data_IF_514515560967
#
_entry.id   IF_514515560967
#
_cell.length_a   1.000
_cell.length_b   1.000
_cell.length_c   1.000
_cell.angle_alpha   90.00
_cell.angle_beta   90.00
_cell.angle_gamma   90.00
#
_symmetry.space_group_name_H-M   'P 1'
#
loop_
_entity.id
_entity.type
_entity.pdbx_description
1 polymer ?
#
# COMPACT_ATOMS: atom_id res chain seq x y z
N UNK A 1 63.27 36.62 -27.11
CA UNK A 1 62.19 35.90 -27.91
C UNK A 1 61.99 34.69 -27.21
N UNK A 2 60.61 34.53 -26.19
CA UNK A 2 60.65 32.91 -26.10
C UNK A 2 58.75 33.48 -25.76
N UNK A 3 57.88 32.71 -27.00
CA UNK A 3 56.38 33.27 -26.70
C UNK A 3 55.94 32.52 -25.70
N UNK A 4 54.56 33.33 -24.92
CA UNK A 4 53.69 33.06 -24.01
C UNK A 4 52.83 32.21 -25.11
N UNK A 5 53.02 30.82 -24.60
CA UNK A 5 51.32 29.77 -25.15
C UNK A 5 50.22 29.75 -24.51
N UNK A 6 49.08 30.80 -24.57
CA UNK A 6 47.93 30.94 -23.97
C UNK A 6 47.60 29.58 -23.61
N UNK A 7 46.72 28.80 -22.24
CA UNK A 7 46.41 27.37 -21.59
C UNK A 7 45.16 28.52 -21.57
N UNK A 8 44.03 28.20 -22.69
CA UNK A 8 42.76 28.48 -22.40
C UNK A 8 42.19 27.17 -21.44
N UNK A 9 41.80 27.68 -20.18
CA UNK A 9 41.24 26.92 -19.41
C UNK A 9 39.46 26.48 -20.34
N UNK A 10 39.72 25.32 -19.91
CA UNK A 10 38.38 24.56 -20.32
C UNK A 10 37.20 24.54 -18.83
N UNK A 11 36.38 25.54 -19.04
CA UNK A 11 35.22 25.31 -17.79
C UNK A 11 35.09 24.21 -17.54
N UNK A 12 34.38 23.22 -16.62
CA UNK A 12 33.96 22.42 -16.52
C UNK A 12 32.36 22.46 -17.29
N UNK A 13 32.01 22.13 -18.03
CA UNK A 13 30.48 21.92 -18.32
C UNK A 13 30.31 21.19 -17.49
N UNK A 14 28.59 22.08 -16.52
CA UNK A 14 28.27 21.61 -15.35
C UNK A 14 27.25 20.33 -16.07
N UNK A 15 27.06 18.92 -15.96
CA UNK A 15 26.42 18.26 -16.43
C UNK A 15 25.16 18.46 -15.28
N UNK A 16 23.88 18.61 -16.55
CA UNK A 16 22.66 18.88 -15.67
C UNK A 16 22.57 17.58 -15.36
N UNK A 17 22.00 17.67 -13.78
CA UNK A 17 21.70 16.37 -13.13
C UNK A 17 20.42 15.48 -14.09
N UNK A 18 20.50 14.80 -14.67
CA UNK A 18 19.48 13.99 -15.25
C UNK A 18 18.51 13.09 -13.90
N UNK A 19 17.60 13.57 -13.94
CA UNK A 19 16.89 12.82 -12.87
C UNK A 19 16.78 11.35 -13.16
N UNK A 20 16.68 10.54 -12.01
CA UNK A 20 16.76 9.20 -11.76
C UNK A 20 15.62 8.50 -12.76
N UNK A 21 14.94 7.72 -13.49
CA UNK A 21 14.12 7.68 -13.60
C UNK A 21 12.81 6.85 -12.93
N UNK A 22 11.91 7.53 -12.99
CA UNK A 22 10.46 7.01 -12.12
C UNK A 22 9.76 6.35 -12.98
N UNK A 23 8.82 5.50 -12.28
CA UNK A 23 7.80 4.60 -12.87
C UNK A 23 6.67 5.49 -13.02
N UNK A 24 5.73 5.01 -14.03
CA UNK A 24 4.64 5.86 -14.78
C UNK A 24 3.68 5.63 -13.01
N UNK A 25 3.02 7.08 -13.12
CA UNK A 25 1.89 6.81 -12.37
C UNK A 25 0.74 6.04 -12.40
N UNK A 26 0.20 5.76 -13.04
CA UNK A 26 -0.58 4.50 -13.70
C UNK A 26 -0.17 3.57 -14.53
N UNK A 27 -0.74 2.58 -14.31
CA UNK A 27 -0.26 1.10 -15.44
C UNK A 27 -0.52 1.34 -17.08
N UNK A 28 -1.33 1.95 -17.45
CA UNK A 28 -1.75 2.76 -18.78
C UNK A 28 -1.62 3.83 -18.47
N UNK A 29 -1.93 4.56 -19.68
CA UNK A 29 -1.96 6.37 -19.73
C UNK A 29 -3.14 6.97 -19.41
N UNK A 30 -4.10 6.50 -19.32
CA UNK A 30 -5.55 6.42 -19.88
C UNK A 30 -6.71 5.81 -18.96
N UNK A 31 -7.34 6.48 -18.01
CA UNK A 31 -8.82 5.53 -17.34
C UNK A 31 -8.61 4.24 -18.39
N UNK A 32 -8.83 3.18 -17.40
CA UNK A 32 -9.60 2.04 -18.23
C UNK A 32 -11.14 1.83 -18.07
N UNK A 33 -11.76 1.86 -18.95
CA UNK A 33 -12.93 1.21 -19.05
C UNK A 33 -13.54 0.74 -18.24
N UNK A 34 -14.33 0.83 -17.22
CA UNK A 34 -15.15 0.01 -15.84
C UNK A 34 -16.18 -0.62 -16.97
N UNK A 35 -16.31 -2.17 -17.40
CA UNK A 35 -17.03 -2.88 -18.27
C UNK A 35 -17.78 -3.37 -16.73
N UNK A 36 -19.48 -3.60 -16.75
CA UNK A 36 -20.25 -4.20 -16.21
C UNK A 36 -20.74 -5.15 -16.50
N UNK A 37 -21.14 -6.16 -15.67
CA UNK A 37 -20.67 -6.97 -14.37
C UNK A 37 -18.99 -6.59 -14.72
N UNK A 38 -17.89 -6.66 -13.84
CA UNK A 38 -16.45 -7.19 -14.28
C UNK A 38 -16.39 -8.76 -14.38
N UNK A 39 -15.07 -9.16 -15.19
CA UNK A 39 -14.91 -10.34 -15.66
C UNK A 39 -15.11 -11.45 -14.05
N UNK A 40 -15.43 -12.35 -14.34
CA UNK A 40 -15.14 -13.40 -13.65
C UNK A 40 -13.88 -14.28 -13.16
N UNK A 41 -13.54 -14.19 -12.15
CA UNK A 41 -12.06 -15.05 -11.56
C UNK A 41 -12.34 -16.10 -11.04
N UNK A 42 -11.99 -17.05 -11.47
CA UNK A 42 -12.18 -18.80 -11.27
C UNK A 42 -10.56 -19.24 -10.88
N UNK A 43 -10.47 -18.61 -9.45
CA UNK A 43 -9.10 -18.69 -8.70
C UNK A 43 -9.24 -19.22 -7.53
N UNK A 44 -8.56 -20.37 -6.97
CA UNK A 44 -8.43 -21.23 -5.60
C UNK A 44 -8.00 -19.97 -4.40
N UNK A 45 -7.01 -19.35 -4.95
CA UNK A 45 -6.66 -18.13 -3.75
C UNK A 45 -8.10 -16.61 -3.91
N UNK A 46 -9.32 -16.68 -4.66
CA UNK A 46 -10.36 -16.09 -4.13
C UNK A 46 -10.92 -15.97 -3.02
N UNK A 47 -10.76 -17.17 -2.23
CA UNK A 47 -11.06 -17.98 -0.64
C UNK A 47 -10.22 -17.76 -0.07
N UNK A 48 -8.80 -18.21 -0.62
CA UNK A 48 -7.59 -18.10 0.25
C UNK A 48 -7.56 -17.12 1.21
N UNK A 49 -6.94 -17.27 2.82
CA UNK A 49 -6.10 -16.33 3.19
C UNK A 49 -4.81 -15.71 2.79
N UNK A 50 -4.36 -16.05 2.54
CA UNK A 50 -2.62 -16.04 2.07
C UNK A 50 -2.67 -15.35 0.17
N UNK A 51 -3.44 -14.83 0.04
CA UNK A 51 -3.70 -13.86 -1.56
C UNK A 51 -2.37 -13.15 -1.97
N UNK A 52 -1.77 -12.41 -0.80
CA UNK A 52 -0.63 -10.99 -1.35
C UNK A 52 0.61 -11.89 -1.38
N UNK A 53 1.42 -11.66 -2.44
CA UNK A 53 2.99 -12.14 -2.93
C UNK A 53 3.69 -11.65 -1.64
N UNK A 54 3.53 -10.40 -0.89
CA UNK A 54 4.17 -9.52 -0.10
C UNK A 54 3.87 -10.18 1.03
N UNK A 55 5.17 -9.70 1.93
CA UNK A 55 4.69 -9.73 3.71
C UNK A 55 4.94 -7.71 4.28
N UNK A 56 3.63 -7.97 4.46
CA UNK A 56 3.80 -6.28 4.93
C UNK A 56 4.09 -6.55 6.66
N UNK A 57 5.28 -5.64 7.00
CA UNK A 57 4.78 -5.44 8.51
C UNK A 57 3.68 -4.73 8.78
N UNK A 58 3.07 -5.02 10.31
CA UNK A 58 1.20 -4.86 10.19
C UNK A 58 0.43 -5.66 9.12
N UNK A 59 0.72 -6.10 8.71
CA UNK A 59 0.08 -7.24 7.79
C UNK A 59 -1.16 -7.81 8.34
N UNK A 60 -2.62 -6.90 8.06
CA UNK A 60 -4.16 -6.66 8.72
C UNK A 60 -4.78 -7.87 7.92
N UNK A 61 -4.16 -8.82 7.74
CA UNK A 61 -4.33 -10.19 6.82
C UNK A 61 -5.42 -10.87 8.09
N UNK A 62 -4.98 -10.73 9.18
CA UNK A 62 -6.20 -11.08 10.95
C UNK A 62 -7.30 -10.07 10.12
N UNK A 63 -7.25 -8.30 10.32
CA UNK A 63 -8.08 -7.54 10.22
C UNK A 63 -9.43 -7.85 8.85
N UNK A 64 -8.45 -8.16 7.27
CA UNK A 64 -9.38 -8.64 6.43
C UNK A 64 -10.31 -8.89 6.75
N UNK A 65 -11.24 -10.10 7.73
CA UNK A 65 -11.99 -10.44 7.73
C UNK A 65 -13.08 -9.79 8.19
N UNK A 66 -12.53 -8.89 9.12
CA UNK A 66 -12.85 -8.08 9.92
C UNK A 66 -13.46 -6.56 9.03
N UNK A 67 -13.06 -6.66 8.19
CA UNK A 67 -13.57 -5.57 6.98
C UNK A 67 -14.30 -5.83 6.38
N UNK A 68 -13.97 -6.95 5.92
CA UNK A 68 -15.38 -7.94 5.15
C UNK A 68 -16.29 -8.21 5.28
N UNK A 69 -16.79 -8.28 6.89
CA UNK A 69 -18.04 -8.26 7.63
C UNK A 69 -18.38 -6.92 7.83
N UNK A 70 -17.43 -5.92 7.74
CA UNK A 70 -18.26 -4.70 7.91
C UNK A 70 -18.59 -4.18 6.66
N UNK A 71 -17.76 -3.98 5.49
CA UNK A 71 -18.35 -3.96 3.96
C UNK A 71 -19.47 -4.50 3.54
N UNK A 72 -19.43 -5.94 3.74
CA UNK A 72 -20.60 -6.78 3.68
C UNK A 72 -22.16 -6.15 4.46
N UNK A 73 -21.61 -5.95 5.67
CA UNK A 73 -23.28 -5.65 6.48
C UNK A 73 -23.26 -3.97 6.00
N UNK A 74 -22.65 -3.26 5.42
CA UNK A 74 -22.90 -2.16 4.78
C UNK A 74 -23.98 -1.57 3.48
N UNK A 75 -23.68 -2.94 3.06
CA UNK A 75 -24.86 -3.03 1.41
C UNK A 75 -26.13 -3.84 2.28
N UNK A 76 -26.37 -3.52 3.51
CA UNK A 76 -27.71 -3.90 3.59
C UNK A 76 -28.52 -2.41 3.82
N UNK A 77 -27.69 -1.49 3.86
CA UNK A 77 -28.23 -0.04 4.11
C UNK A 77 -28.59 0.13 2.63
N UNK A 78 -29.69 1.47 2.80
CA UNK A 78 -29.96 2.38 1.27
C UNK A 78 -28.97 3.31 0.75
N UNK A 79 -27.98 3.30 2.14
CA UNK A 79 -27.12 4.13 1.63
C UNK A 79 -26.12 3.97 1.39
N UNK A 80 -25.35 2.64 1.15
CA UNK A 80 -24.70 1.58 0.13
C UNK A 80 -25.38 0.35 0.18
N UNK A 81 -25.76 0.55 -1.42
CA UNK A 81 -26.63 -0.54 -2.21
C UNK A 81 -25.43 -1.60 -2.42
N UNK A 82 -24.43 -1.23 -2.95
CA UNK A 82 -23.26 -2.06 -3.41
C UNK A 82 -22.30 -1.24 -3.07
N UNK A 83 -20.90 -2.04 -3.57
CA UNK A 83 -19.69 -1.44 -3.65
C UNK A 83 -18.78 -2.08 -4.89
N UNK A 84 -18.96 -0.76 -6.16
CA UNK A 84 -18.19 -0.87 -7.19
C UNK A 84 -17.07 -0.87 -7.25
N UNK A 85 -16.18 0.06 -6.23
CA UNK A 85 -15.00 0.39 -6.26
C UNK A 85 -14.37 0.23 -4.70
N UNK A 86 -13.49 -0.37 -4.25
CA UNK A 86 -12.58 0.16 -3.27
C UNK A 86 -11.19 0.89 -3.23
N UNK A 87 -10.90 1.72 -3.04
CA UNK A 87 -9.86 2.90 -3.10
C UNK A 87 -8.76 2.26 -1.62
N UNK A 88 -7.81 1.28 -2.13
CA UNK A 88 -7.06 1.43 -0.82
C UNK A 88 -5.05 2.65 -1.26
N UNK A 89 -5.68 3.80 -0.62
CA UNK A 89 -4.51 4.84 -1.49
C UNK A 89 -3.37 4.58 0.02
N UNK A 90 -3.43 3.39 1.06
CA UNK A 90 -1.86 3.02 1.52
C UNK A 90 -1.71 1.28 1.14
N UNK A 91 -1.69 0.92 0.15
CA UNK A 91 -1.56 -0.49 -0.31
C UNK A 91 -0.71 -1.23 0.30
N UNK A 92 0.49 -0.61 0.61
CA UNK A 92 1.30 -1.99 0.98
C UNK A 92 1.65 -3.10 0.66
N UNK A 93 0.76 -4.19 1.59
CA UNK A 93 0.37 -5.42 0.97
C UNK A 93 -0.74 -5.97 0.34
N UNK A 94 -1.36 -5.14 0.06
CA UNK A 94 -3.16 -5.08 -0.29
C UNK A 94 -3.79 -6.08 0.23
N UNK A 95 -3.79 -6.85 1.36
CA UNK A 95 -4.51 -8.45 2.16
C UNK A 95 -5.45 -7.92 1.66
N UNK A 96 -6.43 -7.02 2.38
CA UNK A 96 -7.76 -6.73 2.35
C UNK A 96 -8.28 -6.25 1.47
N UNK A 97 -7.62 -5.58 0.24
CA UNK A 97 -8.73 -5.57 -0.82
C UNK A 97 -8.36 -6.74 -1.89
N UNK A 98 -7.73 -7.56 -1.98
CA UNK A 98 -7.47 -8.66 -2.37
C UNK A 98 -8.14 -9.80 -1.70
N UNK A 99 -8.69 -10.01 -0.73
CA UNK A 99 -9.47 -10.54 -0.32
C UNK A 99 -11.01 -10.20 -0.34
N UNK A 100 -11.32 -8.99 -0.32
CA UNK A 100 -12.43 -7.80 -0.46
C UNK A 100 -12.62 -8.65 -2.42
N UNK A 101 -12.58 -7.80 -3.28
CA UNK A 101 -12.41 -8.24 -4.81
C UNK A 101 -12.31 -9.85 -4.88
N UNK A 102 -11.61 -10.96 -3.95
CA UNK A 102 -11.65 -12.08 -4.17
C UNK A 102 -12.77 -12.92 -3.80
N UNK A 103 -13.54 -12.41 -2.75
CA UNK A 103 -14.71 -12.73 -2.46
C UNK A 103 -16.02 -12.31 -2.98
N UNK A 104 -15.98 -11.23 -3.56
CA UNK A 104 -16.97 -10.51 -4.50
C UNK A 104 -17.56 -9.45 -3.31
N UNK A 105 -17.21 -9.18 -2.84
CA UNK A 105 -17.83 -8.55 -1.35
C UNK A 105 -17.64 -6.77 -2.75
N UNK A 106 -16.73 -6.18 -3.30
CA UNK A 106 -16.59 -5.09 -4.03
C UNK A 106 -16.37 -5.95 -5.38
N UNK A 107 -16.48 -4.84 -6.33
CA UNK A 107 -16.61 -5.23 -7.50
C UNK A 107 -15.12 -5.13 -8.24
N UNK A 108 -14.35 -4.29 -7.74
CA UNK A 108 -13.21 -3.77 -8.16
C UNK A 108 -12.36 -3.00 -7.08
N UNK A 109 -10.98 -3.11 -7.40
CA UNK A 109 -10.29 -2.60 -6.18
C UNK A 109 -8.88 -1.85 -7.45
N UNK A 110 -8.73 -0.42 -6.27
CA UNK A 110 -7.96 0.86 -7.00
C UNK A 110 -6.63 0.62 -5.75
N UNK A 111 -5.58 0.33 -6.43
CA UNK A 111 -4.55 0.40 -4.93
C UNK A 111 -3.28 1.55 -5.55
N UNK A 112 -3.32 2.17 -4.48
CA UNK A 112 -2.14 3.21 -4.42
C UNK A 112 -1.18 3.33 -3.53
N UNK A 113 -0.07 3.60 -3.98
CA UNK A 113 1.35 3.63 -2.70
C UNK A 113 1.96 4.85 -3.23
N UNK A 114 2.93 5.37 -2.53
CA UNK A 114 3.56 6.52 -2.82
C UNK A 114 4.97 5.65 -2.53
N UNK A 115 5.35 4.69 -1.99
CA UNK A 115 6.42 3.82 -2.30
C UNK A 115 7.04 3.65 -3.98
N UNK A 116 7.59 4.14 -4.24
CA UNK A 116 7.77 3.33 -6.03
C UNK A 116 8.15 1.95 -5.96
N UNK A 117 8.69 1.27 -4.62
CA UNK A 117 8.88 0.38 -4.79
C UNK A 117 7.51 -1.16 -5.01
N UNK A 118 6.68 -0.81 -3.96
CA UNK A 118 5.49 -0.97 -3.85
C UNK A 118 4.87 -1.13 -5.04
N UNK A 119 4.40 0.17 -5.68
CA UNK A 119 3.92 0.57 -6.67
C UNK A 119 4.53 0.05 -7.51
N UNK A 120 5.71 -0.11 -7.89
CA UNK A 120 6.29 -0.98 -9.36
C UNK A 120 5.97 -2.27 -8.91
N UNK A 121 6.08 -2.70 -7.97
CA UNK A 121 5.51 -4.31 -7.19
C UNK A 121 4.20 -4.93 -8.00
N UNK A 122 3.24 -3.87 -7.77
CA UNK A 122 2.01 -4.06 -8.08
C UNK A 122 1.62 -3.81 -9.19
N UNK A 123 1.60 -2.66 -9.77
CA UNK A 123 1.94 -2.62 -11.30
C UNK A 123 2.28 -3.73 -12.27
N UNK A 124 3.91 -4.23 -12.21
CA UNK A 124 4.27 -5.53 -13.04
C UNK A 124 3.27 -6.69 -12.49
N UNK A 125 2.90 -7.05 -11.17
CA UNK A 125 2.17 -7.95 -10.81
C UNK A 125 0.92 -8.24 -11.34
N UNK A 126 0.25 -7.22 -11.88
CA UNK A 126 -1.13 -6.73 -12.64
C UNK A 126 -0.65 -7.11 -14.17
N UNK A 127 0.20 -6.26 -14.76
CA UNK A 127 0.45 -5.88 -16.04
C UNK A 127 1.78 -6.85 -16.96
N UNK A 128 3.02 -7.24 -16.01
CA UNK A 128 3.93 -7.77 -16.53
C UNK A 128 3.93 -9.08 -15.49
N UNK A 129 2.85 -9.59 -15.34
CA UNK A 129 2.65 -10.94 -14.26
C UNK A 129 3.51 -12.07 -14.68
N UNK A 130 3.56 -12.32 -15.97
CA UNK A 130 4.93 -13.54 -16.49
C UNK A 130 6.20 -13.36 -16.01
N UNK A 131 6.26 -11.94 -16.98
CA UNK A 131 7.69 -11.30 -16.30
C UNK A 131 7.85 -11.50 -15.28
N UNK A 132 7.38 -10.86 -14.72
CA UNK A 132 7.93 -10.85 -13.04
C UNK A 132 7.86 -12.48 -12.42
N UNK A 133 6.86 -13.40 -12.66
CA UNK A 133 6.73 -14.41 -12.23
C UNK A 133 8.63 -15.66 -12.53
N UNK A 134 8.85 -14.95 -13.70
CA UNK A 134 9.94 -15.96 -14.71
C UNK A 134 11.05 -14.90 -13.73
N UNK A 135 11.20 -14.12 -13.90
CA UNK A 135 12.04 -12.86 -12.95
C UNK A 135 12.46 -13.96 -11.44
N UNK A 136 10.81 -13.93 -10.73
CA UNK A 136 10.87 -14.42 -9.56
C UNK A 136 11.58 -16.33 -9.01
N UNK A 137 11.23 -16.81 -10.19
CA UNK A 137 11.87 -18.06 -10.59
C UNK A 137 13.73 -18.00 -10.79
N UNK A 138 14.04 -17.10 -11.76
CA UNK A 138 15.13 -17.23 -11.95
C UNK A 138 16.45 -16.86 -10.65
N UNK A 139 15.19 -15.54 -9.66
CA UNK A 139 16.59 -15.62 -8.88
C UNK A 139 16.36 -16.52 -7.71
N UNK A 140 14.81 -16.90 -7.38
CA UNK A 140 15.29 -18.51 -6.36
C UNK A 140 16.13 -19.23 -7.00
N UNK A 141 16.38 -19.57 -8.34
CA UNK A 141 17.12 -20.50 -8.58
C UNK A 141 18.73 -20.42 -8.43
N UNK A 142 18.69 -18.95 -8.72
CA UNK A 142 20.52 -18.60 -9.17
C UNK A 142 21.02 -18.25 -7.96
N UNK A 143 20.01 -17.95 -6.85
CA UNK A 143 20.32 -16.80 -5.57
C UNK A 143 19.96 -17.24 -4.32
N UNK A 144 19.04 -17.73 -4.09
CA UNK A 144 17.70 -17.72 -2.86
C UNK A 144 17.83 -19.42 -2.47
N UNK A 145 17.84 -20.26 -3.45
CA UNK A 145 17.96 -21.58 -3.65
C UNK A 145 19.18 -21.99 -2.55
N UNK A 146 20.29 -21.57 -3.77
CA UNK A 146 21.38 -22.09 -3.04
C UNK A 146 22.05 -21.49 -1.69
N UNK A 147 21.38 -20.05 -0.51
CA UNK A 147 20.89 -19.43 0.52
C UNK A 147 22.45 -19.15 0.81
N UNK A 148 23.20 -19.36 1.86
CA UNK A 148 24.52 -18.71 2.68
C UNK A 148 25.07 -17.63 1.68
N UNK A 149 25.84 -17.39 1.36
CA UNK A 149 27.08 -16.19 0.79
C UNK A 149 26.54 -15.89 -0.34
N UNK A 150 26.06 -17.01 -1.13
CA UNK A 150 24.99 -16.49 -2.69
C UNK A 150 24.27 -15.60 -2.59
N UNK A 151 23.32 -15.93 -1.55
CA UNK A 151 21.92 -14.97 -1.14
C UNK A 151 22.52 -13.69 -0.76
N UNK A 152 22.77 -13.95 0.35
CA UNK A 152 23.09 -12.58 1.08
C UNK A 152 24.16 -11.40 0.04
N UNK A 153 24.59 -12.10 -0.63
CA UNK A 153 25.69 -11.25 -2.05
C UNK A 153 24.70 -10.68 -3.04
N UNK A 154 23.60 -11.22 -3.46
CA UNK A 154 22.24 -10.61 -3.84
C UNK A 154 21.53 -9.82 -3.46
N UNK A 155 21.26 -10.20 -1.78
CA UNK A 155 20.60 -9.18 -1.19
C UNK A 155 21.20 -7.58 -1.17
N UNK A 156 22.68 -7.73 -1.23
CA UNK A 156 23.24 -6.38 -1.02
C UNK A 156 23.08 -5.78 -2.43
N UNK A 157 23.08 -6.57 -3.83
CA UNK A 157 22.85 -6.20 -4.96
C UNK A 157 21.75 -5.78 -5.19
N UNK A 158 20.87 -6.27 -4.74
CA UNK A 158 19.36 -5.66 -4.92
C UNK A 158 18.88 -4.53 -3.74
N UNK A 159 19.58 -4.26 -2.61
CA UNK A 159 19.90 -3.26 -1.08
C UNK A 159 20.18 -1.79 -2.28
N UNK A 160 21.40 -2.43 -2.94
CA UNK A 160 22.04 -1.12 -3.87
C UNK A 160 21.68 -0.72 -5.41
N UNK A 161 20.90 -1.40 -6.14
CA UNK A 161 20.55 -1.87 -7.27
C UNK A 161 19.55 -0.75 -7.12
N UNK A 162 19.78 0.39 -8.53
CA UNK A 162 19.38 1.60 -9.44
C UNK A 162 18.93 1.31 -10.85
N UNK A 163 18.05 1.84 -11.40
CA UNK A 163 17.61 1.45 -12.74
C UNK A 163 18.58 2.49 -13.63
N UNK A 164 19.29 1.79 -14.65
CA UNK A 164 20.41 2.57 -15.63
C UNK A 164 19.32 4.19 -15.89
N UNK A 165 19.89 5.05 -16.28
CA UNK A 165 19.64 6.29 -16.29
C UNK A 165 18.73 6.49 -17.85
N UNK A 166 19.27 5.42 -18.74
CA UNK A 166 18.65 5.29 -20.12
C UNK A 166 17.29 4.06 -20.39
N UNK A 167 17.47 3.43 -19.28
CA UNK A 167 16.26 2.40 -19.36
C UNK A 167 14.79 2.85 -19.51
N UNK A 168 14.84 1.55 -20.39
CA UNK A 168 12.86 1.78 -20.85
C UNK A 168 12.16 1.52 -19.44
N UNK A 169 11.33 2.39 -19.70
CA UNK A 169 10.06 2.28 -18.35
C UNK A 169 9.61 0.88 -18.25
N UNK A 170 9.52 0.00 -18.93
CA UNK A 170 9.05 -1.28 -18.73
C UNK A 170 10.11 -2.16 -17.72
N UNK A 171 11.56 -1.74 -18.10
CA UNK A 171 12.44 -2.51 -17.76
C UNK A 171 12.87 -1.73 -16.70
N UNK A 172 12.44 -0.35 -16.05
CA UNK A 172 12.57 0.10 -14.84
C UNK A 172 11.52 -0.37 -13.91
N UNK A 173 10.26 -0.42 -14.74
CA UNK A 173 8.87 -1.04 -13.50
C UNK A 173 9.61 -2.69 -13.03
N UNK A 174 9.69 -3.59 -13.99
CA UNK A 174 9.96 -5.13 -13.86
C UNK A 174 11.39 -5.14 -12.69
N UNK A 175 12.52 -4.19 -13.03
CA UNK A 175 13.52 -4.15 -11.93
C UNK A 175 13.22 -4.21 -11.12
N UNK A 176 12.42 -2.52 -10.08
CA UNK A 176 11.82 -2.53 -9.38
C UNK A 176 10.91 -3.67 -8.42
N UNK A 177 10.15 -3.72 -9.10
CA UNK A 177 8.94 -5.32 -9.04
C UNK A 177 9.82 -6.22 -8.27
N UNK A 178 11.38 -6.82 -9.46
CA UNK A 178 12.00 -7.77 -8.60
C UNK A 178 12.52 -7.20 -7.04
N UNK A 179 12.80 -6.16 -7.53
CA UNK A 179 13.58 -5.30 -5.86
C UNK A 179 12.85 -5.67 -4.95
N UNK A 180 11.33 -4.99 -4.96
CA UNK A 180 10.57 -5.34 -3.76
C UNK A 180 10.31 -6.77 -3.68
N UNK A 181 9.50 -7.45 -4.54
CA UNK A 181 9.79 -8.84 -4.36
C UNK A 181 10.96 -9.69 -3.43
N UNK A 182 11.98 -9.38 -3.85
CA UNK A 182 13.80 -10.14 -3.45
C UNK A 182 13.05 -9.66 -2.01
N UNK A 183 13.76 -8.07 -1.78
CA UNK A 183 13.98 -7.83 -0.21
C UNK A 183 12.50 -7.95 0.33
N UNK A 184 11.33 -8.21 0.19
CA UNK A 184 10.32 -8.70 0.88
C UNK A 184 11.07 -9.47 1.68
N UNK A 185 10.88 -10.98 0.62
CA UNK A 185 11.02 -12.10 1.02
C UNK A 185 12.45 -12.35 1.94
N UNK A 186 13.06 -11.63 2.08
CA UNK A 186 14.88 -11.89 2.00
C UNK A 186 15.02 -10.92 3.26
N UNK A 187 14.66 -9.67 3.42
CA UNK A 187 14.90 -9.17 4.50
C UNK A 187 14.28 -9.24 6.13
N UNK A 188 14.80 -9.46 7.32
CA UNK A 188 13.72 -9.28 8.43
C UNK A 188 12.60 -8.61 8.54
N UNK A 189 11.41 -9.35 9.37
CA UNK A 189 9.98 -8.70 8.72
C UNK A 189 9.43 -8.55 7.49
N UNK A 190 9.99 -8.41 6.07
CA UNK A 190 9.82 -7.84 5.03
C UNK A 190 10.20 -6.28 4.75
N UNK A 191 10.81 -6.08 5.94
CA UNK A 191 10.91 -4.30 5.87
C UNK A 191 11.69 -4.65 4.50
N UNK A 192 11.37 -3.11 3.80
CA UNK A 192 12.22 -3.02 2.74
C UNK A 192 13.17 -1.72 2.65
N UNK A 193 13.21 -0.82 4.10
CA UNK A 193 13.75 -0.36 4.07
C UNK A 193 14.96 0.19 5.70
N UNK A 194 15.27 1.15 6.02
CA UNK A 194 16.15 1.41 6.92
C UNK A 194 17.12 0.46 7.15
N UNK A 195 18.00 -0.03 8.51
CA UNK A 195 18.66 -1.09 9.12
C UNK A 195 18.35 -2.27 9.07
N UNK A 196 17.04 -3.17 8.58
CA UNK A 196 16.73 -4.26 8.62
C UNK A 196 17.99 -5.13 7.72
N UNK A 197 18.27 -6.09 8.15
CA UNK A 197 19.18 -7.13 7.43
C UNK A 197 19.06 -8.41 6.70
N UNK A 198 19.34 -9.08 5.89
CA UNK A 198 18.59 -9.93 5.35
C UNK A 198 18.51 -10.81 6.16
N UNK A 199 17.52 -12.05 6.16
CA UNK A 199 17.01 -12.69 7.31
C UNK A 199 17.87 -13.92 7.25
N UNK A 200 17.97 -14.50 8.54
CA UNK A 200 19.18 -14.75 9.03
C UNK A 200 20.48 -14.35 9.07
N UNK A 201 20.38 -13.50 9.33
CA UNK A 201 21.54 -12.39 9.41
C UNK A 201 22.91 -12.90 8.33
N UNK A 202 23.86 -11.79 8.57
CA UNK A 202 24.56 -11.90 7.10
C UNK A 202 25.74 -13.25 7.26
N UNK A 203 25.70 -13.71 8.63
CA UNK A 203 26.37 -14.87 8.78
C UNK A 203 25.35 -16.47 7.77
N UNK A 204 24.44 -16.19 8.00
CA UNK A 204 23.29 -16.89 7.74
C UNK A 204 23.26 -18.54 8.54
N UNK A 205 23.44 -18.28 10.06
CA UNK A 205 24.13 -19.25 10.95
C UNK A 205 22.57 -19.44 11.39
N UNK A 206 21.57 -18.44 11.27
CA UNK A 206 20.13 -19.02 11.97
C UNK A 206 19.22 -20.24 10.75
N UNK A 207 18.66 -21.18 12.01
CA UNK A 207 17.59 -21.85 11.01
C UNK A 207 17.12 -21.23 10.73
N UNK A 208 16.38 -20.09 10.41
CA UNK A 208 15.60 -19.44 9.17
C UNK A 208 16.50 -18.57 8.14
N UNK A 209 17.14 -19.28 7.69
CA UNK A 209 17.87 -18.55 6.15
C UNK A 209 17.17 -18.20 5.25
N UNK A 210 17.82 -17.32 4.43
CA UNK A 210 17.48 -16.14 3.45
C UNK A 210 16.52 -16.60 2.93
N UNK A 211 16.14 -17.66 2.49
CA UNK A 211 15.32 -18.98 1.58
C UNK A 211 14.41 -19.29 2.32
N UNK A 212 13.90 -19.01 3.42
CA UNK A 212 12.74 -19.77 4.24
C UNK A 212 11.57 -19.00 4.18
N UNK A 213 11.41 -17.90 3.56
CA UNK A 213 10.04 -17.47 3.01
C UNK A 213 10.00 -17.19 1.65
N UNK A 214 10.84 -17.80 1.00
CA UNK A 214 10.51 -17.91 -0.76
C UNK A 214 10.25 -19.27 -0.92
N UNK A 215 8.52 -19.21 -1.23
CA UNK A 215 8.18 -20.20 -1.67
C UNK A 215 7.81 -19.99 -3.30
N UNK A 216 8.51 -20.52 -4.29
CA UNK A 216 8.54 -20.02 -5.88
C UNK A 216 7.13 -20.16 -5.97
N UNK A 217 7.06 -21.78 -6.08
CA UNK A 217 5.46 -22.07 -6.42
C UNK A 217 4.15 -21.05 -6.18
N UNK A 218 4.34 -21.05 -4.67
CA UNK A 218 3.10 -20.09 -4.15
C UNK A 218 3.34 -18.70 -4.19
N UNK A 219 4.27 -17.73 -4.69
CA UNK A 219 4.57 -16.79 -5.51
C UNK A 219 4.39 -16.81 -6.71
N UNK A 220 4.31 -17.55 -8.14
CA UNK A 220 4.19 -17.53 -8.60
C UNK A 220 2.21 -17.69 -8.97
N UNK A 221 1.61 -18.52 -8.35
CA UNK A 221 0.24 -18.76 -8.30
C UNK A 221 -0.63 -17.43 -7.70
N UNK A 222 0.17 -16.46 -6.65
CA UNK A 222 -0.40 -15.22 -6.56
C UNK A 222 -0.25 -14.32 -7.30
N UNK A 223 1.02 -14.07 -7.89
CA UNK A 223 1.32 -13.30 -8.99
C UNK A 223 0.25 -13.81 -10.03
N UNK A 224 -0.07 -14.96 -10.38
CA UNK A 224 -1.55 -15.73 -11.57
C UNK A 224 -2.60 -15.08 -11.38
N UNK A 225 -3.05 -15.17 -9.83
CA UNK A 225 -3.82 -14.46 -9.05
C UNK A 225 -4.36 -12.90 -9.33
N UNK A 226 -3.22 -12.02 -9.16
CA UNK A 226 -3.41 -11.08 -9.40
C UNK A 226 -3.29 -10.32 -10.69
N UNK A 227 -2.35 -10.75 -11.70
CA UNK A 227 -2.48 -11.07 -13.00
C UNK A 227 -4.29 -11.11 -13.75
N UNK A 228 -5.00 -12.17 -13.17
CA UNK A 228 -6.27 -12.58 -13.24
C UNK A 228 -7.20 -11.64 -13.69
N UNK A 229 -6.95 -10.94 -11.87
CA UNK A 229 -7.78 -9.91 -11.26
C UNK A 229 -7.72 -8.65 -11.95
N UNK A 230 -6.43 -8.17 -12.76
CA UNK A 230 -6.49 -7.01 -13.20
C UNK A 230 -7.00 -7.35 -15.07
N UNK A 231 -6.82 -8.51 -15.78
CA UNK A 231 -7.85 -8.80 -17.05
C UNK A 231 -9.08 -9.25 -16.38
N UNK A 232 -9.33 -9.34 -15.87
CA UNK A 232 -10.97 -9.74 -15.56
C UNK A 232 -11.59 -8.31 -15.28
N UNK A 233 -10.88 -6.82 -15.38
CA UNK A 233 -11.17 -5.56 -14.86
C UNK A 233 -11.41 -5.60 -13.42
N UNK A 234 -10.80 -6.50 -12.21
CA UNK A 234 -11.19 -6.50 -11.06
C UNK A 234 -10.37 -5.34 -10.27
N UNK A 235 -9.18 -5.60 -10.65
CA UNK A 235 -7.98 -4.80 -10.28
C UNK A 235 -8.19 -3.40 -11.64
N UNK A 236 -8.70 -2.42 -11.19
CA UNK A 236 -8.79 -1.23 -12.10
C UNK A 236 -7.35 -0.65 -12.60
N UNK A 237 -6.62 -0.12 -11.58
CA UNK A 237 -5.17 0.28 -11.62
C UNK A 237 -4.16 0.17 -10.18
N UNK A 238 -3.34 0.46 -10.66
CA UNK A 238 -2.42 0.37 -9.18
C UNK A 238 -1.60 1.98 -9.34
N UNK A 239 -2.12 2.85 -8.28
CA UNK A 239 -1.51 4.26 -8.80
C UNK A 239 -0.23 4.81 -7.69
N UNK A 240 1.12 5.34 -8.63
CA UNK A 240 2.29 6.19 -8.09
C UNK A 240 1.79 7.16 -7.22
N UNK A 241 0.87 7.47 -5.63
CA UNK A 241 0.44 8.78 -5.72
C UNK A 241 0.48 8.91 -4.22
N UNK A 242 0.24 9.68 -3.26
CA UNK A 242 0.35 10.00 -1.44
C UNK A 242 -1.28 9.97 -1.52
N UNK A 243 -2.24 9.12 -0.51
CA UNK A 243 -3.22 9.47 -0.55
C UNK A 243 -3.97 10.64 -0.98
N UNK A 244 -3.96 11.74 -0.54
CA UNK A 244 -4.46 12.96 -1.04
C UNK A 244 -5.46 13.18 -2.22
N UNK A 245 -4.09 13.05 -2.95
CA UNK A 245 -4.04 12.76 -4.63
C UNK A 245 -4.62 11.59 -5.05
N UNK A 246 -4.62 10.37 -4.52
CA UNK A 246 -5.52 8.84 -4.73
C UNK A 246 -6.82 9.58 -4.21
N UNK A 247 -7.50 9.83 -3.19
CA UNK A 247 -8.66 10.25 -3.38
C UNK A 247 -9.07 11.51 -3.96
N UNK A 248 -8.67 12.57 -4.01
CA UNK A 248 -8.94 13.84 -5.17
C UNK A 248 -9.52 13.37 -6.46
N UNK A 249 -8.34 12.62 -6.84
CA UNK A 249 -8.41 12.01 -8.61
C UNK A 249 -9.36 11.24 -8.95
N UNK A 250 -9.43 10.42 -7.69
CA UNK A 250 -10.98 9.08 -8.39
C UNK A 250 -12.02 9.99 -8.74
N UNK A 251 -13.03 10.88 -8.23
CA UNK A 251 -13.54 11.05 -8.91
C UNK A 251 -13.73 11.68 -10.16
N UNK A 252 -12.11 12.67 -10.66
CA UNK A 252 -12.08 12.67 -11.88
C UNK A 252 -12.04 11.92 -12.96
N UNK A 253 -10.78 10.86 -12.58
CA UNK A 253 -10.45 10.10 -13.45
C UNK A 253 -11.47 8.51 -13.91
N UNK A 254 -12.46 8.45 -12.99
CA UNK A 254 -13.86 7.67 -12.83
C UNK A 254 -15.15 8.13 -12.57
N UNK A 255 -15.62 9.62 -13.68
CA UNK A 255 -16.67 9.92 -12.98
C UNK A 255 -17.75 9.51 -13.38
N UNK A 256 -17.69 8.64 -14.16
CA UNK A 256 -18.81 7.26 -14.02
C UNK A 256 -19.50 6.82 -12.86
N UNK A 257 -18.80 6.80 -12.24
CA UNK A 257 -18.85 5.95 -10.89
C UNK A 257 -19.46 6.88 -9.66
N UNK A 258 -20.48 6.13 -9.64
CA UNK A 258 -21.56 6.96 -8.20
C UNK A 258 -21.10 7.38 -6.79
N UNK A 259 -20.38 8.18 -6.11
CA UNK A 259 -19.67 8.21 -4.84
C UNK A 259 -20.43 7.49 -3.74
N UNK A 260 -21.58 6.97 -3.42
CA UNK A 260 -22.59 6.24 -2.71
C UNK A 260 -21.64 4.71 -2.94
N UNK A 261 -21.15 4.31 -4.12
CA UNK A 261 -20.59 3.11 -4.23
C UNK A 261 -18.77 2.70 -4.26
N UNK A 262 -18.10 3.69 -4.08
CA UNK A 262 -17.21 3.95 -3.94
C UNK A 262 -16.82 3.77 -1.97
N UNK A 263 -15.74 3.46 -2.23
CA UNK A 263 -15.73 3.06 -0.34
C UNK A 263 -13.84 3.25 -0.61
N UNK A 264 -13.46 4.10 0.44
CA UNK A 264 -11.83 4.03 0.88
C UNK A 264 -11.83 3.08 2.01
N UNK A 265 -10.81 2.67 1.67
CA UNK A 265 -10.25 1.44 2.85
C UNK A 265 -8.94 1.93 3.38
N UNK A 266 -8.18 2.61 4.43
CA UNK A 266 -7.03 3.53 4.88
C UNK A 266 -6.26 2.88 5.79
N UNK A 267 -5.15 2.66 5.94
CA UNK A 267 -4.30 1.84 6.33
C UNK A 267 -2.77 2.65 6.75
N UNK A 268 -3.16 3.53 7.15
CA UNK A 268 -1.82 4.67 7.37
C UNK A 268 -0.92 4.42 8.60
N UNK A 269 0.49 5.00 8.63
CA UNK A 269 1.63 4.36 9.02
C UNK A 269 0.88 4.70 10.29
N UNK A 270 1.10 3.85 11.11
CA UNK A 270 1.27 4.53 13.03
C UNK A 270 1.49 5.16 13.60
N UNK A 271 0.91 6.03 14.86
CA UNK A 271 1.31 7.33 15.49
C UNK A 271 2.47 7.10 16.43
N UNK A 272 2.87 5.20 16.39
CA UNK A 272 4.09 5.29 17.72
C UNK A 272 5.05 4.35 16.91
N UNK A 273 4.76 4.11 15.40
CA UNK A 273 5.82 2.92 15.20
C UNK A 273 6.08 3.25 13.93
N UNK A 274 5.52 4.17 13.05
CA UNK A 274 6.08 4.29 11.63
C UNK A 274 7.01 4.01 11.21
N UNK A 275 8.59 4.99 12.03
CA UNK A 275 9.49 5.43 11.83
C UNK A 275 10.82 4.21 11.00
N UNK A 276 10.33 2.89 11.79
CA UNK A 276 11.48 1.68 11.41
C UNK A 276 10.74 0.87 10.67
N UNK A 277 9.65 0.75 9.74
CA UNK A 277 8.84 -0.21 9.69
C UNK A 277 8.61 -0.19 7.94
N UNK A 278 8.26 1.33 7.31
CA UNK A 278 7.78 1.72 6.02
C UNK A 278 8.92 2.75 5.24
N UNK A 279 8.90 2.53 3.83
CA UNK A 279 9.92 3.71 3.60
C UNK A 279 9.34 4.93 3.34
N UNK A 280 7.73 4.61 3.33
CA UNK A 280 7.11 6.04 3.43
C UNK A 280 5.81 6.06 4.45
N UNK A 281 6.65 5.67 5.57
CA UNK A 281 6.36 6.40 7.00
C UNK A 281 5.61 7.64 7.00
N UNK A 282 5.04 8.07 8.14
CA UNK A 282 4.76 9.58 8.11
C UNK A 282 6.10 10.14 9.19
N UNK A 283 7.01 9.58 9.11
CA UNK A 283 8.19 10.03 9.55
C UNK A 283 9.05 10.90 8.76
N UNK A 284 9.66 12.19 9.33
CA UNK A 284 10.60 13.11 8.85
C UNK A 284 11.50 11.89 7.79
N UNK A 285 12.00 10.97 8.21
CA UNK A 285 12.76 9.75 7.53
C UNK A 285 12.49 9.02 6.02
N UNK A 286 11.12 9.16 6.54
CA UNK A 286 10.22 8.72 5.57
C UNK A 286 9.89 9.13 4.42
N UNK A 287 9.77 8.85 3.21
CA UNK A 287 9.11 9.37 1.80
C UNK A 287 7.90 10.43 1.63
N UNK A 288 7.35 10.65 3.16
CA UNK A 288 5.70 11.52 3.21
C UNK A 288 6.55 13.09 2.65
N UNK A 289 6.31 13.37 1.63
CA UNK A 289 6.78 14.76 1.59
C UNK A 289 8.16 15.36 1.29
N UNK A 290 8.89 14.34 0.50
CA UNK A 290 10.48 14.17 0.78
C UNK A 290 10.87 14.17 -0.80
N UNK A 291 10.80 15.83 -1.46
CA UNK A 291 12.03 15.39 -3.24
C UNK A 291 12.86 14.81 -2.97
N UNK A 292 13.54 14.86 -1.74
CA UNK A 292 15.47 14.72 -1.82
C UNK A 292 15.73 16.44 -1.57
N UNK A 293 15.54 17.28 -1.44
CA UNK A 293 16.21 18.68 -1.81
C UNK A 293 15.44 19.36 -0.57
N UNK A 294 16.35 19.39 0.70
CA UNK A 294 16.56 19.84 1.93
C UNK A 294 15.41 21.31 2.48
N UNK A 295 13.56 20.80 2.11
CA UNK A 295 12.79 21.46 3.08
C UNK A 295 12.06 21.04 4.13
N UNK A 296 12.01 21.65 5.44
CA UNK A 296 11.84 21.26 6.18
C UNK A 296 10.52 20.48 6.23
N UNK A 297 10.41 19.06 6.62
CA UNK A 297 9.44 18.45 6.52
C UNK A 297 8.19 18.19 7.28
N UNK A 298 6.99 18.40 7.27
CA UNK A 298 6.16 18.13 8.38
C UNK A 298 6.83 16.82 9.27
N UNK A 299 6.27 17.31 10.76
CA UNK A 299 6.47 16.38 11.87
C UNK A 299 5.24 15.09 11.27
N UNK A 300 5.28 14.20 11.84
CA UNK A 300 4.01 12.48 11.60
C UNK A 300 3.27 13.13 11.96
N UNK A 301 2.77 13.96 13.30
CA UNK A 301 1.49 14.25 14.16
C UNK A 301 1.02 15.34 12.82
N UNK A 302 1.47 15.89 11.93
CA UNK A 302 1.11 17.30 11.21
C UNK A 302 0.26 16.48 10.16
N UNK A 303 1.14 14.88 9.53
CA UNK A 303 0.32 14.13 7.97
C UNK A 303 -0.84 13.47 9.07
N UNK A 304 -0.78 13.30 10.06
CA UNK A 304 -2.30 12.46 10.99
C UNK A 304 -3.16 13.45 10.98
N UNK A 305 -2.74 14.77 11.04
CA UNK A 305 -3.69 15.77 11.19
C UNK A 305 -4.32 16.24 10.08
N UNK A 306 -3.14 16.50 9.02
CA UNK A 306 -3.84 16.34 6.90
C UNK A 306 -5.03 14.99 6.69
N UNK A 307 -4.82 14.25 7.26
CA UNK A 307 -5.38 13.15 6.89
C UNK A 307 -6.70 13.22 7.78
N UNK A 308 -6.91 13.44 8.93
CA UNK A 308 -7.85 13.45 9.28
C UNK A 308 -8.49 14.50 9.07
N UNK A 309 -7.97 15.63 9.13
CA UNK A 309 -8.71 16.92 8.31
C UNK A 309 -9.45 16.73 7.27
N UNK A 310 -8.64 16.04 6.12
CA UNK A 310 -9.66 15.43 4.61
C UNK A 310 -10.10 14.65 5.14
N UNK A 311 -10.40 13.48 5.46
CA UNK A 311 -11.32 12.63 6.05
C UNK A 311 -12.50 13.28 6.31
N UNK A 312 -12.26 14.45 7.27
CA UNK A 312 -13.45 14.86 8.21
C UNK A 312 -14.21 15.94 7.69
N UNK A 313 -13.55 16.48 5.91
CA UNK A 313 -14.58 17.64 5.59
C UNK A 313 -14.22 17.73 3.81
N UNK A 314 -13.34 17.01 3.45
CA UNK A 314 -13.63 17.09 2.26
C UNK A 314 -13.54 15.18 1.69
N UNK A 315 -13.67 14.64 2.27
CA UNK A 315 -13.45 13.15 1.55
C UNK A 315 -14.63 13.25 0.88
N UNK A 316 -15.04 12.67 -0.50
CA UNK A 316 -16.41 12.99 -1.33
C UNK A 316 -17.20 11.43 -1.45
N UNK A 317 -16.59 10.36 -0.59
CA UNK A 317 -17.16 8.90 -0.63
C UNK A 317 -16.78 8.43 0.80
N UNK A 318 -17.59 7.37 1.31
CA UNK A 318 -17.44 6.66 2.40
C UNK A 318 -16.34 6.03 2.49
N UNK A 319 -15.70 5.95 3.74
CA UNK A 319 -14.40 5.55 4.15
C UNK A 319 -14.12 4.61 5.47
N UNK A 320 -13.45 3.76 5.38
CA UNK A 320 -13.01 2.92 6.59
C UNK A 320 -11.51 3.17 7.01
N UNK A 321 -11.29 3.46 7.96
CA UNK A 321 -9.91 3.78 8.52
C UNK A 321 -9.53 2.96 9.61
N UNK A 322 -8.61 1.94 9.09
CA UNK A 322 -7.87 1.36 10.28
C UNK A 322 -6.77 2.06 11.38
N UNK A 323 -6.47 2.11 12.42
CA UNK A 323 -5.21 2.56 13.30
C UNK A 323 -5.08 1.53 14.24
N UNK A 324 -3.79 1.76 15.24
CA UNK A 324 -3.19 1.28 16.09
C UNK A 324 -4.45 1.77 17.44
N UNK A 325 -4.41 1.84 18.76
CA UNK A 325 -5.15 1.83 19.49
C UNK A 325 -4.62 2.82 20.18
N UNK A 326 -4.77 4.12 20.03
CA UNK A 326 -4.18 5.28 21.01
C UNK A 326 -5.10 6.78 21.20
N UNK A 327 -5.51 6.70 22.23
CA UNK A 327 -6.53 7.45 23.12
C UNK A 327 -6.49 8.53 22.48
N UNK A 328 -5.36 9.39 21.86
CA UNK A 328 -4.93 10.52 20.91
C UNK A 328 -5.86 11.04 19.77
N UNK A 329 -6.21 9.48 19.40
CA UNK A 329 -6.79 9.58 17.89
C UNK A 329 -8.53 9.77 18.30
N UNK A 330 -9.07 9.34 19.47
CA UNK A 330 -10.73 10.12 19.26
C UNK A 330 -10.35 10.87 20.81
N UNK A 331 -9.68 11.50 21.46
CA UNK A 331 -9.13 12.44 22.05
C UNK A 331 -9.50 13.59 21.74
N UNK A 332 -8.69 13.93 20.53
CA UNK A 332 -8.22 14.91 19.87
C UNK A 332 -9.57 15.59 19.15
N UNK A 333 -9.30 16.91 19.25
CA UNK A 333 -10.38 17.38 17.78
C UNK A 333 -9.86 17.62 16.94
N UNK A 334 -8.53 17.40 16.61
CA UNK A 334 -7.66 17.97 15.48
C UNK A 334 -7.54 16.45 14.60
N UNK A 335 -8.17 15.20 15.41
CA UNK A 335 -7.81 13.89 15.12
C UNK A 335 -9.86 13.53 14.78
N UNK A 336 -9.95 12.45 15.23
CA UNK A 336 -11.44 11.98 15.21
C UNK A 336 -12.22 11.83 16.43
N UNK A 337 -12.26 12.98 17.19
CA UNK A 337 -12.91 12.68 18.51
C UNK A 337 -14.31 13.37 18.24
N UNK A 338 -14.45 14.51 16.92
CA UNK A 338 -16.25 14.43 16.50
C UNK A 338 -16.57 13.32 15.97
N UNK A 339 -18.01 13.38 16.40
CA UNK A 339 -18.91 12.12 15.95
C UNK A 339 -19.03 12.45 14.10
N UNK A 340 -18.83 13.93 13.56
CA UNK A 340 -19.55 13.91 12.31
C UNK A 340 -18.86 14.60 11.61
N UNK A 341 -18.72 14.31 10.26
CA UNK A 341 -17.78 15.28 9.15
C UNK A 341 -18.53 16.13 9.27
N UNK A 342 -17.55 17.49 9.25
CA UNK A 342 -17.94 19.43 8.99
C UNK A 342 -17.69 19.30 7.64
N UNK A 343 -17.87 19.39 6.46
CA UNK A 343 -17.39 19.94 4.87
C UNK A 343 -18.11 21.47 5.36
N UNK A 344 -17.14 22.33 4.67
CA UNK A 344 -17.65 23.64 4.37
C UNK A 344 -19.16 23.72 3.70
N UNK A 345 -19.73 24.92 3.52
CA UNK A 345 -20.50 25.60 2.68
C UNK A 345 -19.60 25.02 1.18
N UNK A 346 -18.68 25.55 1.22
CA UNK A 346 -17.97 25.62 -0.70
C UNK A 346 -17.73 24.30 -0.93
N UNK A 347 -17.08 23.17 -0.22
CA UNK A 347 -16.77 21.91 -0.35
C UNK A 347 -18.45 21.11 -0.17
N UNK A 348 -19.55 21.44 0.08
CA UNK A 348 -20.74 20.79 0.11
C UNK A 348 -20.85 21.14 -1.83
N UNK A 349 -21.07 22.22 -1.64
CA UNK A 349 -21.44 22.79 -2.96
C UNK A 349 -20.49 22.50 -4.49
N UNK A 350 -18.97 22.56 -4.08
CA UNK A 350 -18.27 22.62 -5.45
C UNK A 350 -18.14 20.80 -5.73
N UNK A 351 -17.53 20.00 -4.51
CA UNK A 351 -17.24 18.77 -4.22
C UNK A 351 -18.25 18.07 -3.88
N UNK A 352 -19.55 18.27 -3.66
CA UNK A 352 -20.91 17.13 -3.69
C UNK A 352 -20.21 16.70 -1.96
N UNK A 353 -20.02 17.50 -1.10
CA UNK A 353 -19.30 16.50 0.06
C UNK A 353 -20.20 16.22 1.24
N UNK A 354 -20.79 15.37 1.34
CA UNK A 354 -21.41 15.30 2.21
C UNK A 354 -21.03 15.31 4.05
N UNK A 355 -22.06 15.29 4.86
CA UNK A 355 -21.89 15.39 6.24
C UNK A 355 -22.20 13.90 6.92
N UNK A 356 -21.32 12.99 7.17
CA UNK A 356 -21.62 11.45 7.63
C UNK A 356 -21.31 11.37 8.99
N UNK A 357 -21.73 10.40 9.48
CA UNK A 357 -21.26 10.02 10.99
C UNK A 357 -20.57 9.57 11.20
N UNK A 358 -19.39 9.42 12.05
CA UNK A 358 -17.98 8.98 12.69
C UNK A 358 -18.70 7.82 13.35
N UNK A 359 -18.57 6.30 13.11
CA UNK A 359 -18.59 5.43 14.03
C UNK A 359 -17.43 4.78 14.45
N UNK A 360 -17.18 4.57 15.71
CA UNK A 360 -16.07 3.94 16.19
C UNK A 360 -15.45 2.60 16.38
N UNK A 361 -15.06 1.77 16.55
CA UNK A 361 -15.26 0.47 17.35
C UNK A 361 -13.67 -0.02 17.38
N UNK A 362 -13.44 -0.78 18.67
CA UNK A 362 -12.12 -1.28 18.83
C UNK A 362 -12.78 -2.94 18.93
N UNK A 363 -11.43 -3.21 17.45
CA UNK A 363 -11.04 -4.55 17.22
C UNK A 363 -10.41 -5.17 17.96
N UNK A 364 -10.72 -6.15 19.25
CA UNK A 364 -9.55 -7.48 19.62
C UNK A 364 -9.02 -8.04 18.81
N UNK A 365 -8.10 -8.18 18.07
CA UNK A 365 -6.83 -9.09 17.59
C UNK A 365 -6.57 -10.11 18.07
N UNK A 366 -6.48 -11.36 18.01
CA UNK A 366 -5.75 -12.26 18.54
C UNK A 366 -4.42 -13.00 17.55
N UNK A 367 -3.65 -11.73 17.95
CA UNK A 367 -1.80 -12.27 17.33
C UNK A 367 -1.13 -13.43 17.65
N UNK A 368 -0.81 -14.08 16.23
CA UNK A 368 0.28 -15.07 16.79
C UNK A 368 1.01 -14.37 16.69
N UNK A 369 2.32 -14.09 17.90
CA UNK A 369 3.64 -13.75 18.25
C UNK A 369 4.15 -14.78 17.82
N UNK A 370 4.97 -15.14 17.03
CA UNK A 370 6.14 -16.22 16.88
C UNK A 370 7.25 -15.82 17.61
N UNK A 371 7.62 -16.19 18.73
CA UNK A 371 8.98 -16.44 19.91
C UNK A 371 8.57 -15.57 21.49
N UNK A 372 7.39 -15.83 21.60
CA UNK A 372 7.09 -15.40 23.16
C UNK A 372 5.87 -16.34 23.64
N UNK A 373 6.30 -16.68 24.80
CA UNK A 373 5.07 -17.48 25.38
C UNK A 373 3.85 -16.79 25.91
N UNK A 374 2.83 -16.23 25.47
CA UNK A 374 1.80 -15.50 25.97
C UNK A 374 1.03 -14.63 24.88
N UNK A 375 -0.38 -15.48 24.38
CA UNK A 375 -1.47 -14.42 23.75
C UNK A 375 -1.71 -13.11 24.65
N UNK A 376 -0.76 -11.89 23.48
CA UNK A 376 -1.47 -10.65 24.03
C UNK A 376 -2.23 -10.24 22.74
N UNK A 377 -4.07 -10.48 23.44
CA UNK A 377 -4.65 -9.36 22.93
C UNK A 377 -4.13 -7.67 22.58
N UNK A 378 -4.21 -7.64 21.16
CA UNK A 378 -3.88 -6.37 21.06
C UNK A 378 -4.98 -5.72 20.58
N UNK A 379 -5.40 -4.68 20.46
CA UNK A 379 -6.97 -3.55 20.29
C UNK A 379 -6.49 -2.79 19.14
N UNK A 380 -6.80 -2.87 18.05
CA UNK A 380 -7.23 -2.02 17.15
C UNK A 380 -8.11 -0.84 17.03
N UNK A 381 -8.35 0.24 16.48
CA UNK A 381 -9.39 1.26 16.21
C UNK A 381 -9.37 1.22 14.83
N UNK A 382 -11.02 1.15 14.98
CA UNK A 382 -11.40 1.26 13.47
C UNK A 382 -12.85 2.36 13.59
N UNK A 383 -12.40 3.27 12.64
CA UNK A 383 -12.83 4.71 12.38
C UNK A 383 -13.97 4.11 11.24
N UNK A 384 -14.71 4.81 11.01
CA UNK A 384 -15.76 4.66 9.61
C UNK A 384 -16.99 5.70 9.35
N UNK A 385 -17.20 6.10 8.17
CA UNK A 385 -18.30 6.62 7.55
C UNK A 385 -19.10 5.69 7.05
N UNK A 386 -19.43 4.50 6.97
CA UNK A 386 -20.19 3.61 6.68
C UNK A 386 -21.39 3.91 7.79
N UNK A 387 -22.62 3.50 6.97
CA UNK A 387 -23.71 4.20 7.85
C UNK A 387 -23.95 3.05 9.56
N UNK A 388 -24.04 3.92 10.37
CA UNK A 388 -24.05 3.52 11.67
C UNK A 388 -24.57 2.53 12.37
N UNK A 389 -26.20 2.09 11.50
CA UNK A 389 -26.86 0.91 11.90
C UNK A 389 -26.50 0.16 11.35
N UNK A 390 -25.58 -0.45 10.71
CA UNK A 390 -24.73 -1.80 9.31
C UNK A 390 -23.28 -1.99 10.20
N UNK A 391 -22.87 -1.26 10.92
CA UNK A 391 -21.52 -1.53 11.74
C UNK A 391 -21.65 -2.27 13.21
N UNK A 392 -21.38 -3.52 12.82
CA UNK A 392 -21.54 -4.72 13.92
C UNK A 392 -20.83 -4.22 15.08
N UNK A 393 -21.60 -5.03 15.93
CA UNK A 393 -21.54 -4.43 17.51
C UNK A 393 -21.03 -6.54 18.20
N UNK A 394 -20.29 -6.72 18.57
CA UNK A 394 -20.18 -8.37 19.00
C UNK A 394 -18.86 -8.07 19.65
N UNK A 395 -18.25 -9.44 20.50
CA UNK A 395 -17.36 -9.78 21.71
C UNK A 395 -15.98 -9.05 20.72
N UNK A 396 -15.87 -9.04 19.71
CA UNK A 396 -14.61 -9.23 18.25
C UNK A 396 -14.69 -7.08 18.31
N UNK A 397 -16.13 -6.93 17.48
CA UNK A 397 -16.06 -5.33 17.34
C UNK A 397 -16.79 -4.72 18.58
N UNK A 398 -16.18 -4.14 19.48
CA UNK A 398 -16.59 -3.26 20.52
C UNK A 398 -16.91 -2.33 20.49
N UNK A 399 -17.86 -1.19 20.91
CA UNK A 399 -18.06 0.12 20.81
C UNK A 399 -16.76 0.43 22.16
N UNK A 400 -17.04 1.98 21.66
CA UNK A 400 -15.75 2.79 22.79
C UNK A 400 -16.91 3.08 24.42
N UNK A 401 -16.42 2.73 24.98
CA UNK A 401 -16.75 2.35 26.16
C UNK A 401 -16.38 4.17 27.41
#
# INVERSE_FOLDING_TARGET
MIQKVDMLAVAPMRAASAATPRISTHILGNARQLVSPPGVVDHALTTSRYQSPLRYPGAKSSLAPVISRILDAAKGSRAVPAINLLVEPFAGGASASLRLVGQGIVDRVLLADVDQLVTAFWQAAAADTEALIDRARDEWTRYVKPGGATGVARWDYWRSWVPARNAKPATVRLGLATQCLFLNRTTFSGILHGKAGPIGGRKQESPYGIGCRWNPDAIEERLRYIGQLYQAGRLVDVWHKDWKQTLADVPEYYPQLIPSRVVAYLDPPYLEKASHLYRASFDPTGGYGGDGLGKSRPNDHMLHMQLAAYLRTKAQFRWLLSYDNNPLLIDSPWLYAHARMRPSPEDRETLGVRSWTLTKRLVTMRYTASGKTGKRDANELLITTLPPSTVPVDHQLRELT
#
